data_IF_516670653587
#
_entry.id   IF_516670653587
#
_cell.length_a   1.000
_cell.length_b   1.000
_cell.length_c   1.000
_cell.angle_alpha   90.00
_cell.angle_beta   90.00
_cell.angle_gamma   90.00
#
_symmetry.space_group_name_H-M   'P 1'
#
loop_
_entity.id
_entity.type
_entity.pdbx_description
1 polymer ?
#
# COMPACT_ATOMS: atom_id res chain seq x y z
N UNK A 1 -2.28 8.99 -16.02
CA UNK A 1 -3.17 10.06 -16.08
C UNK A 1 -4.75 10.67 -15.31
N UNK A 2 -4.87 11.54 -14.57
CA UNK A 2 -6.17 11.40 -13.95
C UNK A 2 -7.28 11.51 -14.59
N UNK A 3 -7.52 11.53 -16.22
CA UNK A 3 -8.71 11.19 -17.31
C UNK A 3 -8.82 9.80 -17.22
N UNK A 4 -7.59 8.93 -17.07
CA UNK A 4 -7.54 7.62 -17.51
C UNK A 4 -8.18 6.60 -15.85
N UNK A 5 -7.85 7.09 -15.19
CA UNK A 5 -8.42 6.96 -13.92
C UNK A 5 -10.62 7.32 -13.77
N UNK A 6 -10.37 8.62 -14.29
CA UNK A 6 -11.87 8.87 -14.34
C UNK A 6 -12.81 7.95 -14.72
N UNK A 7 -11.99 7.81 -15.98
CA UNK A 7 -12.56 7.16 -17.34
C UNK A 7 -12.67 5.37 -17.12
N UNK A 8 -12.02 5.11 -16.22
CA UNK A 8 -12.18 3.35 -15.79
C UNK A 8 -13.19 3.64 -14.64
N UNK A 9 -13.34 4.35 -13.89
CA UNK A 9 -14.15 4.48 -12.55
C UNK A 9 -15.66 4.85 -13.38
N UNK A 10 -16.01 5.57 -14.60
CA UNK A 10 -17.10 5.50 -15.67
C UNK A 10 -17.30 4.50 -15.91
N UNK A 11 -16.65 3.69 -16.81
CA UNK A 11 -17.12 2.41 -17.19
C UNK A 11 -17.68 1.62 -16.01
N UNK A 12 -16.63 1.41 -15.14
CA UNK A 12 -16.77 0.51 -14.27
C UNK A 12 -18.53 1.11 -14.00
N UNK A 13 -18.77 1.85 -13.25
CA UNK A 13 -20.47 2.69 -13.01
C UNK A 13 -20.94 1.52 -13.82
N UNK A 14 -20.76 1.98 -15.37
CA UNK A 14 -21.28 1.79 -16.36
C UNK A 14 -21.71 0.08 -16.53
N UNK A 15 -20.51 -0.41 -16.20
CA UNK A 15 -20.75 -2.23 -16.63
C UNK A 15 -21.68 -2.79 -15.61
N UNK A 16 -22.40 -2.13 -14.47
CA UNK A 16 -23.28 -2.60 -13.31
C UNK A 16 -25.08 -1.80 -13.27
N UNK A 17 -25.89 -2.70 -14.23
CA UNK A 17 -26.98 -1.89 -14.34
C UNK A 17 -27.45 -1.34 -12.80
N UNK A 18 -27.33 -1.51 -11.64
CA UNK A 18 -27.71 -1.34 -10.19
C UNK A 18 -26.69 0.24 -10.56
N UNK A 19 -25.28 0.28 -11.28
CA UNK A 19 -25.27 1.69 -10.91
C UNK A 19 -24.66 2.37 -12.48
N UNK A 20 -25.00 2.06 -12.87
CA UNK A 20 -25.17 2.65 -14.36
C UNK A 20 -25.86 4.13 -14.52
N UNK A 21 -26.97 4.53 -13.62
CA UNK A 21 -27.65 5.98 -13.41
C UNK A 21 -26.55 6.84 -12.75
N UNK A 22 -25.39 6.54 -12.18
CA UNK A 22 -24.82 6.94 -11.05
C UNK A 22 -23.28 7.50 -12.17
N UNK A 23 -23.32 6.99 -13.31
CA UNK A 23 -22.02 7.34 -14.45
C UNK A 23 -21.23 8.54 -14.48
N UNK A 24 -22.72 9.74 -14.36
CA UNK A 24 -22.79 11.06 -14.04
C UNK A 24 -22.27 11.33 -12.92
N UNK A 25 -22.41 10.90 -12.26
CA UNK A 25 -22.17 11.75 -11.15
C UNK A 25 -20.93 11.14 -10.03
N UNK A 26 -20.27 9.93 -10.68
CA UNK A 26 -18.84 9.25 -10.54
C UNK A 26 -17.76 10.37 -11.27
N UNK A 27 -18.37 10.68 -12.78
CA UNK A 27 -17.73 11.70 -13.72
C UNK A 27 -17.58 13.00 -12.76
N UNK A 28 -18.74 13.41 -12.09
CA UNK A 28 -19.09 14.47 -11.53
C UNK A 28 -17.93 14.77 -10.88
N UNK A 29 -17.73 14.32 -9.48
CA UNK A 29 -17.20 14.02 -8.19
C UNK A 29 -15.95 13.81 -8.53
N UNK A 30 -15.27 12.94 -9.33
CA UNK A 30 -13.57 12.49 -9.72
C UNK A 30 -13.29 13.70 -10.25
N UNK A 31 -13.70 14.75 -11.50
CA UNK A 31 -13.42 15.29 -11.97
C UNK A 31 -13.23 16.70 -11.43
N UNK A 32 -14.60 16.73 -10.14
CA UNK A 32 -14.22 17.76 -8.77
C UNK A 32 -12.88 17.73 -7.72
N UNK A 33 -12.43 16.11 -7.65
CA UNK A 33 -11.84 16.08 -6.69
C UNK A 33 -10.27 16.61 -7.72
N UNK A 34 -10.13 16.21 -8.90
CA UNK A 34 -8.99 16.29 -9.90
C UNK A 34 -8.49 18.05 -9.89
N UNK A 35 -9.84 18.56 -9.95
CA UNK A 35 -9.48 20.10 -10.12
C UNK A 35 -9.32 20.88 -8.51
N UNK A 36 -9.57 20.25 -7.83
CA UNK A 36 -9.24 20.52 -6.37
C UNK A 36 -7.85 20.10 -5.79
N UNK A 37 -7.21 19.07 -6.56
CA UNK A 37 -6.20 18.45 -5.94
C UNK A 37 -4.91 19.59 -5.90
N UNK A 38 -4.69 20.43 -6.30
CA UNK A 38 -3.55 21.08 -6.00
C UNK A 38 -3.63 21.98 -4.39
N UNK A 39 -4.62 21.98 -4.34
CA UNK A 39 -5.39 22.93 -2.95
C UNK A 39 -5.57 21.88 -2.24
N UNK A 40 -5.97 21.00 -2.24
CA UNK A 40 -6.79 19.76 -0.97
C UNK A 40 -6.02 19.02 -0.45
N UNK A 41 -4.70 18.22 -1.42
CA UNK A 41 -4.26 17.24 -1.20
C UNK A 41 -3.24 17.15 -0.23
N UNK A 42 -2.60 18.33 -0.44
CA UNK A 42 -1.89 18.59 1.18
C UNK A 42 -2.25 18.49 2.36
N UNK A 43 -3.17 19.51 2.72
CA UNK A 43 -4.23 19.83 3.67
C UNK A 43 -5.06 18.37 3.99
N UNK A 44 -5.22 17.95 3.06
CA UNK A 44 -6.27 16.36 3.51
C UNK A 44 -5.24 15.55 4.35
N UNK A 45 -4.12 15.18 3.26
CA UNK A 45 -3.19 14.21 3.96
C UNK A 45 -2.71 14.38 5.48
N UNK A 46 -2.05 15.55 5.79
CA UNK A 46 -1.76 16.56 6.77
C UNK A 46 -3.23 15.78 8.16
N UNK A 47 -4.29 16.14 7.67
CA UNK A 47 -5.52 16.12 8.43
C UNK A 47 -5.88 14.82 8.90
N UNK A 48 -5.62 14.03 7.82
CA UNK A 48 -6.10 12.54 7.91
C UNK A 48 -5.53 11.53 8.68
N UNK A 49 -5.92 10.67 10.04
CA UNK A 49 -5.48 9.85 10.45
C UNK A 49 -6.27 8.28 10.02
N UNK A 50 -4.91 7.44 8.86
CA UNK A 50 -5.41 6.55 8.29
C UNK A 50 -5.70 5.30 9.24
N UNK A 51 -5.84 5.37 10.46
CA UNK A 51 -6.26 4.57 11.55
C UNK A 51 -7.96 4.60 12.38
N UNK A 52 -8.49 3.98 12.81
CA UNK A 52 -9.80 4.08 13.49
C UNK A 52 -9.28 4.67 14.86
N UNK A 53 -10.44 5.77 15.21
CA UNK A 53 -9.77 6.49 16.45
C UNK A 53 -9.36 5.19 17.68
N UNK A 54 -10.35 4.71 17.92
CA UNK A 54 -10.29 3.58 19.27
C UNK A 54 -8.35 3.23 18.96
N UNK A 55 -8.14 2.81 17.97
CA UNK A 55 -6.70 2.24 17.48
C UNK A 55 -5.64 3.29 17.73
N UNK A 56 -5.93 4.73 17.44
CA UNK A 56 -4.80 6.10 17.26
C UNK A 56 -4.71 6.22 19.35
N UNK A 57 -5.89 6.27 19.77
CA UNK A 57 -6.20 6.54 21.47
C UNK A 57 -5.00 5.33 22.05
N UNK A 58 -5.65 4.25 21.50
CA UNK A 58 -4.72 2.88 22.25
C UNK A 58 -3.24 3.04 22.20
N UNK A 59 -2.44 3.60 20.78
CA UNK A 59 -1.36 3.61 19.99
C UNK A 59 -0.84 4.66 21.21
N UNK A 60 -1.35 6.04 21.34
CA UNK A 60 -1.00 7.01 22.06
C UNK A 60 -1.24 7.09 23.89
N UNK A 61 -1.96 6.07 24.40
CA UNK A 61 -1.96 5.43 25.83
C UNK A 61 -0.80 4.63 26.15
N UNK A 62 -0.74 3.70 25.11
CA UNK A 62 0.82 2.69 25.65
C UNK A 62 1.99 3.69 24.91
N UNK A 63 1.89 4.04 24.44
CA UNK A 63 3.72 5.16 23.48
C UNK A 63 3.71 6.09 23.68
N UNK A 64 2.73 6.76 23.78
CA UNK A 64 2.78 8.38 24.05
C UNK A 64 2.25 9.01 22.43
N UNK A 65 1.97 10.43 22.78
CA UNK A 65 1.55 10.89 21.30
C UNK A 65 2.88 10.58 20.12
N UNK A 66 3.59 11.11 20.12
CA UNK A 66 5.12 11.02 19.49
C UNK A 66 5.08 9.84 18.68
N UNK A 67 5.24 8.79 19.69
CA UNK A 67 5.77 7.47 18.87
C UNK A 67 4.26 6.90 18.12
N UNK A 68 2.98 6.86 18.91
CA UNK A 68 1.97 6.63 18.24
C UNK A 68 1.76 7.45 16.86
N UNK A 69 2.09 8.82 16.35
CA UNK A 69 2.07 9.51 15.18
C UNK A 69 3.38 8.42 14.36
N UNK A 70 4.41 8.57 14.63
CA UNK A 70 5.70 8.29 14.15
C UNK A 70 4.95 6.26 13.70
N UNK A 71 4.24 5.57 14.49
CA UNK A 71 3.68 3.91 14.02
C UNK A 71 2.67 4.22 13.07
N UNK A 72 1.71 5.18 13.42
CA UNK A 72 0.87 5.35 12.05
C UNK A 72 1.36 6.05 10.43
N UNK A 73 2.46 6.68 10.65
CA UNK A 73 2.82 7.14 9.66
C UNK A 73 3.67 5.76 9.45
N UNK A 74 4.26 5.12 9.89
CA UNK A 74 4.86 4.02 9.34
C UNK A 74 4.16 3.39 8.30
N UNK A 75 2.48 2.51 8.62
CA UNK A 75 1.42 2.10 8.18
C UNK A 75 1.70 2.75 7.33
N UNK A 76 1.25 3.96 6.47
CA UNK A 76 1.27 4.33 4.82
C UNK A 76 2.25 3.88 4.04
N UNK A 77 3.82 3.43 4.48
CA UNK A 77 4.78 2.58 3.95
C UNK A 77 4.43 1.26 3.41
N UNK A 78 4.99 0.60 2.35
CA UNK A 78 4.60 -0.19 1.64
C UNK A 78 5.27 -1.20 2.46
N UNK A 79 4.87 -2.27 3.09
CA UNK A 79 6.01 -3.45 3.61
C UNK A 79 6.23 -4.24 2.93
N UNK A 80 8.05 -4.50 3.49
CA UNK A 80 8.53 -4.81 2.54
C UNK A 80 8.26 -6.73 2.95
N UNK A 81 8.70 -7.24 1.96
CA UNK A 81 8.42 -9.15 2.12
C UNK A 81 9.26 -9.84 2.43
N UNK A 82 9.27 -10.78 3.64
CA UNK A 82 10.59 -11.32 4.46
C UNK A 82 10.23 -13.04 4.04
N UNK A 83 10.97 -13.22 3.40
CA UNK A 83 11.20 -14.51 3.30
C UNK A 83 12.30 -15.32 4.12
N UNK A 84 11.81 -16.73 4.30
CA UNK A 84 12.28 -17.37 5.44
C UNK A 84 12.98 -18.12 4.47
N UNK A 85 14.38 -18.67 4.72
CA UNK A 85 15.27 -19.48 3.55
C UNK A 85 15.51 -20.62 4.24
N UNK A 86 15.55 -21.73 3.36
CA UNK A 86 15.98 -23.40 4.03
C UNK A 86 17.67 -23.01 4.55
N UNK A 87 18.13 -22.61 3.30
CA UNK A 87 19.28 -22.51 4.11
C UNK A 87 20.16 -21.11 3.14
N UNK A 88 21.49 -20.93 3.19
CA UNK A 88 22.02 -19.57 2.96
C UNK A 88 21.23 -18.76 2.40
N UNK A 89 20.93 -17.53 3.44
CA UNK A 89 20.15 -16.00 3.85
C UNK A 89 20.90 -15.12 2.45
N UNK A 90 22.83 -15.33 2.71
CA UNK A 90 23.11 -14.35 2.13
C UNK A 90 23.15 -14.73 0.31
N UNK A 91 23.00 -15.63 -0.03
CA UNK A 91 22.90 -16.38 -1.36
C UNK A 91 21.51 -15.82 -1.88
N UNK A 92 20.69 -16.24 -0.85
CA UNK A 92 19.40 -15.92 -1.41
C UNK A 92 19.16 -14.40 -1.20
N UNK A 93 19.54 -13.60 -0.17
CA UNK A 93 20.00 -11.74 -0.55
C UNK A 93 19.87 -11.65 -1.72
N UNK A 94 21.17 -12.35 -2.39
CA UNK A 94 22.02 -11.39 -3.64
C UNK A 94 20.86 -11.85 -4.71
N UNK A 95 20.28 -13.35 -4.72
CA UNK A 95 19.37 -14.04 -5.94
C UNK A 95 17.76 -12.96 -5.31
N UNK A 96 17.27 -12.37 -4.79
CA UNK A 96 16.40 -11.94 -4.75
C UNK A 96 16.01 -10.42 -4.96
N UNK A 97 17.66 -10.02 -4.49
CA UNK A 97 17.83 -8.46 -4.58
C UNK A 97 16.97 -7.68 -3.25
N UNK A 98 17.79 -8.69 -1.94
CA UNK A 98 17.05 -8.46 -0.62
C UNK A 98 18.24 -7.77 0.16
N UNK A 99 18.09 -7.81 1.37
CA UNK A 99 18.85 -8.07 3.03
C UNK A 99 18.71 -8.90 3.92
N UNK A 100 20.14 -9.51 4.36
CA UNK A 100 19.71 -10.81 5.71
C UNK A 100 19.47 -9.92 6.81
N UNK A 101 18.08 -10.48 7.13
CA UNK A 101 17.92 -9.97 8.84
C UNK A 101 18.24 -10.46 9.92
N UNK A 102 18.55 -10.10 11.22
CA UNK A 102 18.99 -10.60 12.39
C UNK A 102 18.46 -12.15 12.55
N UNK A 103 17.31 -12.25 12.36
CA UNK A 103 16.65 -13.17 12.56
C UNK A 103 17.10 -14.50 11.40
N UNK A 104 17.70 -13.74 10.08
CA UNK A 104 18.31 -14.80 9.05
C UNK A 104 16.85 -15.24 8.37
N UNK A 105 16.23 -14.59 7.99
CA UNK A 105 14.59 -14.14 7.22
C UNK A 105 15.97 -13.23 6.02
N UNK A 106 15.38 -13.10 4.85
CA UNK A 106 15.81 -12.31 3.77
C UNK A 106 14.73 -10.91 3.72
N UNK A 107 15.02 -10.24 3.62
CA UNK A 107 13.54 -8.78 3.33
C UNK A 107 14.19 -8.37 1.92
N UNK A 108 13.08 -8.03 1.44
CA UNK A 108 12.85 -7.80 -0.17
C UNK A 108 11.95 -6.23 -0.07
N UNK A 109 12.87 -5.38 -0.42
CA UNK A 109 11.47 -3.97 -0.40
C UNK A 109 10.95 -4.03 -1.18
N UNK A 110 11.26 -4.36 -2.84
CA UNK A 110 10.07 -4.31 -3.87
C UNK A 110 10.53 -5.37 -4.61
N UNK A 111 9.47 -6.08 -4.80
CA UNK A 111 9.49 -7.64 -5.59
C UNK A 111 9.42 -6.83 -7.26
N UNK A 112 10.80 -7.98 -7.89
CA UNK A 112 10.87 -7.99 -9.37
C UNK A 112 10.16 -8.89 -10.04
N UNK A 113 9.11 -9.63 -9.63
CA UNK A 113 8.40 -10.30 -10.12
C UNK A 113 7.00 -11.11 -9.16
N UNK A 114 5.96 -11.35 -9.45
CA UNK A 114 5.09 -12.06 -8.84
C UNK A 114 5.64 -13.44 -8.02
N UNK A 115 5.51 -13.75 -6.94
CA UNK A 115 5.84 -14.60 -6.09
C UNK A 115 6.07 -15.90 -6.75
N UNK A 116 5.03 -16.52 -7.36
CA UNK A 116 5.17 -17.47 -8.31
C UNK A 116 6.62 -17.96 -9.28
N UNK A 117 6.99 -16.38 -9.39
CA UNK A 117 7.70 -16.45 -10.75
C UNK A 117 9.35 -16.35 -10.13
N UNK A 118 9.43 -16.19 -8.94
CA UNK A 118 10.44 -15.61 -8.50
C UNK A 118 11.61 -16.88 -8.28
N UNK A 119 13.24 -16.81 -8.43
CA UNK A 119 13.82 -18.24 -8.28
C UNK A 119 13.39 -18.81 -6.70
N UNK A 120 13.67 -19.80 -6.78
CA UNK A 120 13.12 -21.05 -5.49
C UNK A 120 11.91 -21.33 -5.36
N UNK A 121 11.08 -20.57 -5.99
CA UNK A 121 10.25 -20.70 -5.63
C UNK A 121 9.09 -21.93 -6.19
N UNK A 122 9.22 -22.10 -7.04
CA UNK A 122 9.21 -23.74 -7.55
C UNK A 122 9.60 -24.99 -6.85
N UNK A 123 11.13 -25.09 -6.41
CA UNK A 123 11.95 -25.53 -5.96
C UNK A 123 11.55 -25.85 -4.32
N UNK A 124 10.57 -25.12 -3.24
CA UNK A 124 10.28 -24.41 -2.49
C UNK A 124 11.61 -24.42 -1.76
N UNK A 125 12.76 -23.21 -2.43
CA UNK A 125 13.89 -23.29 -1.69
C UNK A 125 13.81 -22.28 -0.09
N UNK A 126 12.37 -21.70 0.00
CA UNK A 126 11.81 -20.46 0.58
C UNK A 126 10.93 -20.41 1.09
#
# INVERSE_FOLDING_TARGET
>A
PDSAAVDLAVTHAKSDPRTTRFSGLVNGVLRSLARAQAAELAPALAATSDAPHWLAERLTAAYGADKAHAILAAHRHEAPVDFTVKADPALWAERLGGIVLPTGTVRVEKLSANVIDLPGFADGAW
#
